data_IF_452767297520
#
_entry.id   IF_452767297520
#
_cell.length_a   1.000
_cell.length_b   1.000
_cell.length_c   1.000
_cell.angle_alpha   90.00
_cell.angle_beta   90.00
_cell.angle_gamma   90.00
#
_symmetry.space_group_name_H-M   'P 1'
#
loop_
_entity.id
_entity.type
_entity.pdbx_description
1 polymer ?
#
# COMPACT_ATOMS: atom_id res chain seq x y z
N UNK A 1 -5.46 -4.67 24.86
CA UNK A 1 -6.26 -4.21 26.20
C UNK A 1 -6.99 -2.63 25.17
N UNK A 2 -8.31 -3.35 25.48
CA UNK A 2 -9.64 -2.02 25.47
C UNK A 2 -9.23 -1.34 26.27
N UNK A 3 -8.74 0.21 25.54
CA UNK A 3 -8.80 0.97 27.14
C UNK A 3 -10.63 1.91 26.92
N UNK A 4 -11.41 0.93 27.75
CA UNK A 4 -13.12 1.83 27.40
C UNK A 4 -12.76 2.60 28.67
N UNK A 5 -12.90 3.64 27.72
CA UNK A 5 -12.82 5.24 28.89
C UNK A 5 -14.21 4.79 29.26
N UNK A 6 -13.92 5.23 30.83
CA UNK A 6 -15.67 5.71 31.13
C UNK A 6 -17.15 6.31 30.94
N UNK A 7 -16.73 6.89 29.93
CA UNK A 7 -17.51 7.66 29.48
C UNK A 7 -18.76 6.58 28.31
N UNK A 8 -18.21 5.11 27.51
CA UNK A 8 -18.61 4.48 27.37
C UNK A 8 -19.65 3.44 28.29
N UNK A 9 -19.35 3.45 29.43
CA UNK A 9 -19.60 2.70 30.48
C UNK A 9 -21.12 3.26 31.19
N UNK A 10 -21.06 4.39 31.14
CA UNK A 10 -21.72 5.54 31.60
C UNK A 10 -23.13 5.98 30.43
N UNK A 11 -23.07 5.65 29.11
CA UNK A 11 -24.13 6.04 28.12
C UNK A 11 -24.78 4.79 27.60
N UNK A 12 -25.87 5.13 27.23
CA UNK A 12 -26.64 3.75 26.64
C UNK A 12 -26.33 3.59 25.67
N UNK A 13 -25.69 2.15 25.44
CA UNK A 13 -25.03 1.94 23.87
C UNK A 13 -25.98 1.86 22.83
N UNK A 14 -26.95 1.90 23.53
CA UNK A 14 -28.10 1.75 22.10
C UNK A 14 -27.93 2.81 21.44
N UNK A 15 -28.28 4.27 22.39
CA UNK A 15 -28.25 5.97 21.81
C UNK A 15 -26.90 6.42 21.14
N UNK A 16 -25.93 5.84 21.99
CA UNK A 16 -24.71 6.28 21.87
C UNK A 16 -24.07 5.68 21.16
N UNK A 17 -23.72 4.27 20.82
CA UNK A 17 -22.75 3.58 20.00
C UNK A 17 -23.62 3.15 18.60
N UNK A 18 -25.05 2.93 18.57
CA UNK A 18 -25.46 2.17 17.50
C UNK A 18 -25.40 3.19 16.31
N UNK A 19 -26.11 4.21 16.67
CA UNK A 19 -25.55 5.61 15.52
C UNK A 19 -24.32 5.23 14.64
N UNK A 20 -23.48 4.79 15.33
CA UNK A 20 -21.99 5.45 14.66
C UNK A 20 -21.86 3.95 14.37
N UNK A 21 -22.32 2.82 14.40
CA UNK A 21 -22.02 1.36 13.76
C UNK A 21 -23.46 1.73 12.91
N UNK A 22 -24.30 1.98 12.65
CA UNK A 22 -25.58 1.83 11.57
C UNK A 22 -24.34 3.18 10.42
N UNK A 23 -24.15 4.83 11.00
CA UNK A 23 -23.35 4.87 10.00
C UNK A 23 -22.15 4.41 9.23
N UNK A 24 -21.43 3.65 10.03
CA UNK A 24 -19.96 2.91 9.96
C UNK A 24 -20.91 1.75 8.55
N UNK A 25 -21.96 1.12 8.90
CA UNK A 25 -22.85 0.61 7.84
C UNK A 25 -23.06 0.66 6.50
N UNK A 26 -23.72 2.17 6.62
CA UNK A 26 -23.82 2.84 5.86
C UNK A 26 -22.85 3.34 5.00
N UNK A 27 -21.88 3.33 4.81
CA UNK A 27 -20.45 3.70 3.92
C UNK A 27 -19.95 2.33 3.96
N UNK A 28 -20.40 0.72 4.09
CA UNK A 28 -20.05 -0.02 3.75
C UNK A 28 -19.17 -1.12 4.62
N UNK A 29 -18.88 -0.12 5.58
CA UNK A 29 -17.61 -1.05 6.79
C UNK A 29 -18.72 -2.12 7.32
N UNK A 30 -18.56 -2.83 7.27
CA UNK A 30 -19.22 -4.19 7.97
C UNK A 30 -18.03 -5.46 8.01
N UNK A 31 -18.36 -6.42 8.64
CA UNK A 31 -17.64 -7.56 9.33
C UNK A 31 -16.76 -8.02 7.74
N UNK A 32 -15.64 -8.67 7.97
CA UNK A 32 -14.73 -8.40 9.16
C UNK A 32 -14.36 -7.56 9.31
N UNK A 33 -14.22 -6.55 8.96
CA UNK A 33 -13.58 -5.29 8.81
C UNK A 33 -13.93 -4.39 9.78
N UNK A 34 -15.50 -4.15 10.31
CA UNK A 34 -16.08 -3.49 11.47
C UNK A 34 -15.46 -3.79 12.87
N UNK A 35 -15.17 -4.93 12.95
CA UNK A 35 -14.52 -5.60 14.53
C UNK A 35 -13.04 -4.90 14.35
N UNK A 36 -12.43 -5.08 13.38
CA UNK A 36 -11.22 -5.28 13.39
C UNK A 36 -10.66 -3.46 13.24
N UNK A 37 -11.46 -2.86 12.82
CA UNK A 37 -11.32 -1.25 12.75
C UNK A 37 -11.59 -0.53 14.19
N UNK A 38 -12.86 -0.99 14.76
CA UNK A 38 -13.11 -0.49 15.76
C UNK A 38 -11.71 -1.14 16.92
N UNK A 39 -11.37 -2.20 17.20
CA UNK A 39 -10.32 -2.67 17.92
C UNK A 39 -8.51 -2.47 17.89
N UNK A 40 -8.43 -1.58 16.51
CA UNK A 40 -7.29 -0.97 16.28
C UNK A 40 -7.83 0.75 16.07
N UNK A 41 -8.96 1.10 16.09
CA UNK A 41 -8.98 2.79 16.42
C UNK A 41 -10.55 2.54 16.99
N UNK A 42 -10.38 2.51 18.35
CA UNK A 42 -11.24 2.55 19.23
C UNK A 42 -12.46 4.07 19.50
N UNK A 43 -11.25 4.93 18.84
CA UNK A 43 -11.66 6.74 19.46
C UNK A 43 -12.53 7.22 18.16
N UNK A 44 -12.22 5.88 17.08
CA UNK A 44 -13.98 6.11 16.12
C UNK A 44 -15.46 6.02 17.12
N UNK A 45 -15.46 5.27 17.80
CA UNK A 45 -16.70 5.13 18.65
C UNK A 45 -16.74 6.50 19.07
N UNK A 46 -15.90 7.03 19.90
CA UNK A 46 -16.08 8.45 20.22
C UNK A 46 -16.55 9.88 19.61
N UNK A 47 -16.38 9.72 18.57
CA UNK A 47 -16.46 10.71 17.67
C UNK A 47 -18.03 10.73 17.14
N UNK A 48 -18.64 12.25 17.35
CA UNK A 48 -20.10 12.16 16.90
C UNK A 48 -20.26 11.82 15.06
N UNK A 49 -20.92 11.34 14.87
CA UNK A 49 -21.56 10.99 13.24
C UNK A 49 -21.45 12.16 12.64
N UNK A 50 -22.51 13.58 13.31
CA UNK A 50 -22.69 14.61 12.22
C UNK A 50 -21.30 15.35 12.59
N UNK A 51 -20.77 16.14 13.66
CA UNK A 51 -19.82 16.27 13.65
C UNK A 51 -18.32 15.90 13.34
N UNK A 52 -18.61 14.68 13.63
CA UNK A 52 -17.02 13.96 13.13
C UNK A 52 -16.52 13.24 12.27
N UNK A 53 -17.22 12.13 12.21
CA UNK A 53 -17.66 11.14 11.39
C UNK A 53 -18.08 11.59 9.63
N UNK A 54 -19.16 12.12 9.78
CA UNK A 54 -19.71 12.22 8.09
C UNK A 54 -18.61 13.32 7.85
N UNK A 55 -18.17 14.57 8.40
CA UNK A 55 -16.86 15.61 7.46
C UNK A 55 -16.20 14.91 7.17
N UNK A 56 -15.40 13.95 7.95
CA UNK A 56 -14.37 13.23 7.45
C UNK A 56 -14.48 12.04 6.37
N UNK A 57 -15.76 11.03 6.65
CA UNK A 57 -15.72 10.72 5.44
C UNK A 57 -16.21 11.69 3.79
N UNK A 58 -16.62 12.89 3.61
CA UNK A 58 -16.68 13.31 2.83
C UNK A 58 -15.63 13.85 2.09
N UNK A 59 -14.50 14.41 3.77
CA UNK A 59 -12.98 14.53 2.67
C UNK A 59 -12.17 13.49 2.53
N UNK A 60 -12.72 12.45 2.85
CA UNK A 60 -12.09 11.07 2.25
C UNK A 60 -12.96 10.94 0.79
N UNK A 61 -13.82 11.15 0.26
CA UNK A 61 -14.56 10.92 -0.75
C UNK A 61 -13.70 11.73 -1.96
N UNK A 62 -13.88 13.58 -1.31
CA UNK A 62 -13.10 14.35 -2.12
C UNK A 62 -12.00 13.77 -3.05
N UNK A 63 -10.93 12.62 -2.30
CA UNK A 63 -9.81 12.11 -2.90
C UNK A 63 -9.65 10.37 -3.31
N UNK A 64 -10.77 9.63 -2.54
CA UNK A 64 -10.39 8.13 -3.10
C UNK A 64 -11.92 8.10 -3.94
N UNK A 65 -13.14 9.18 -4.17
CA UNK A 65 -14.18 9.38 -5.24
C UNK A 65 -15.15 8.56 -4.49
N UNK A 66 -14.82 7.16 -4.01
CA UNK A 66 -16.08 6.22 -3.89
C UNK A 66 -15.67 5.37 -2.14
N UNK A 67 -16.86 5.23 -1.79
CA UNK A 67 -17.02 4.26 -0.34
C UNK A 67 -16.35 2.83 -0.77
N UNK A 68 -16.26 2.38 -1.73
CA UNK A 68 -15.45 1.36 -1.93
C UNK A 68 -14.33 1.23 -1.51
N UNK A 69 -13.61 2.84 -2.75
CA UNK A 69 -11.80 3.06 -2.33
C UNK A 69 -11.88 3.21 -0.80
N UNK A 70 -12.59 3.68 -0.28
CA UNK A 70 -12.50 4.23 1.23
C UNK A 70 -12.18 3.11 2.11
N UNK A 71 -13.23 1.83 2.03
CA UNK A 71 -13.49 0.50 2.42
C UNK A 71 -12.28 -0.01 1.87
N UNK A 72 -11.39 -0.20 0.87
CA UNK A 72 -10.60 -0.76 0.38
C UNK A 72 -9.33 0.05 1.34
N UNK A 73 -9.30 0.88 1.21
CA UNK A 73 -8.03 1.42 2.09
C UNK A 73 -7.89 1.14 3.44
N UNK A 74 -9.49 1.16 3.67
CA UNK A 74 -9.39 1.10 5.60
C UNK A 74 -8.81 -0.49 5.77
N UNK A 75 -9.21 -1.44 4.75
CA UNK A 75 -8.55 -3.10 4.68
C UNK A 75 -7.07 -2.80 5.08
N UNK A 76 -6.55 -2.47 4.08
CA UNK A 76 -5.24 -2.33 4.08
C UNK A 76 -4.55 -1.62 5.13
N UNK A 77 -4.84 -0.16 5.22
CA UNK A 77 -4.14 0.34 6.64
C UNK A 77 -5.58 1.33 7.45
N UNK A 78 -5.92 0.38 8.47
CA UNK A 78 -6.99 1.23 9.45
C UNK A 78 -6.42 2.14 9.70
N UNK A 79 -5.39 2.90 10.05
CA UNK A 79 -4.81 3.55 10.86
C UNK A 79 -5.14 5.28 9.59
N UNK A 80 -5.45 5.07 8.98
CA UNK A 80 -5.95 6.27 7.83
C UNK A 80 -7.11 7.06 8.82
N UNK A 81 -7.89 6.40 9.25
CA UNK A 81 -8.74 7.30 10.41
C UNK A 81 -8.64 7.86 11.50
N UNK A 82 -7.57 7.64 11.40
CA UNK A 82 -6.30 8.32 12.29
C UNK A 82 -5.99 10.15 12.24
N UNK A 83 -5.75 10.26 10.77
CA UNK A 83 -5.38 11.06 9.94
C UNK A 83 -5.90 12.04 9.36
N UNK A 84 -5.74 13.30 9.71
CA UNK A 84 -6.98 14.41 9.21
C UNK A 84 -7.04 14.61 8.10
N UNK A 85 -7.59 13.95 7.03
CA UNK A 85 -7.34 14.16 5.88
C UNK A 85 -7.41 15.88 5.21
N UNK A 86 -7.69 16.74 5.60
CA UNK A 86 -7.34 18.00 4.82
C UNK A 86 -5.96 18.61 5.73
N UNK A 87 -5.19 18.16 6.20
CA UNK A 87 -4.21 18.52 7.28
C UNK A 87 -2.83 17.64 6.24
N UNK A 88 -3.50 16.42 6.73
CA UNK A 88 -2.20 14.99 6.24
C UNK A 88 -2.03 15.14 4.28
N UNK A 89 -3.28 15.07 3.76
CA UNK A 89 -3.20 15.61 2.17
C UNK A 89 -2.85 16.79 1.96
N UNK A 90 -2.57 18.06 2.40
CA UNK A 90 -2.59 19.39 2.22
C UNK A 90 -1.04 19.24 1.49
N UNK A 91 -0.12 18.37 2.19
CA UNK A 91 1.13 18.64 1.56
C UNK A 91 1.49 17.45 0.29
N UNK A 92 1.00 16.12 0.46
CA UNK A 92 1.23 15.46 -0.77
C UNK A 92 0.58 15.49 -1.82
N UNK A 93 -1.00 15.75 -2.00
CA UNK A 93 -2.12 15.94 -3.45
C UNK A 93 -1.53 17.19 -3.71
N UNK A 94 -0.74 18.14 -3.62
CA UNK A 94 -0.39 19.35 -4.39
C UNK A 94 0.72 18.13 -5.39
N UNK A 95 1.82 18.00 -5.34
CA UNK A 95 3.18 17.51 -5.25
C UNK A 95 2.65 16.46 -6.66
N UNK A 96 1.42 15.26 -5.95
CA UNK A 96 1.04 13.97 -6.61
C UNK A 96 0.62 14.93 -7.90
N UNK A 97 -0.60 15.61 -8.05
CA UNK A 97 -1.11 16.73 -8.43
C UNK A 97 -0.79 17.30 -9.76
N UNK A 98 -0.30 18.35 -9.19
CA UNK A 98 0.40 19.67 -10.23
C UNK A 98 1.82 19.63 -10.17
N UNK A 99 2.63 18.86 -9.63
CA UNK A 99 4.57 18.58 -9.64
C UNK A 99 4.73 17.53 -10.92
N UNK A 100 3.60 16.33 -10.43
CA UNK A 100 4.16 15.38 -11.29
C UNK A 100 2.83 14.70 -11.95
N UNK A 101 1.79 15.86 -12.39
CA UNK A 101 0.76 15.40 -13.14
C UNK A 101 0.02 13.80 -12.95
N UNK A 102 0.12 13.84 -12.47
CA UNK A 102 -0.81 11.84 -12.04
C UNK A 102 -2.00 12.90 -11.94
N UNK A 103 -3.50 11.90 -12.24
CA UNK A 103 -4.71 12.22 -12.26
C UNK A 103 -5.08 12.59 -11.01
N UNK A 104 -6.37 13.24 -11.02
CA UNK A 104 -7.10 12.53 -10.05
C UNK A 104 -7.71 10.75 -9.41
N UNK A 105 -7.58 10.41 -10.58
CA UNK A 105 -8.30 8.75 -10.87
C UNK A 105 -7.13 8.16 -10.17
N UNK A 106 -5.48 8.47 -11.02
CA UNK A 106 -4.27 7.41 -10.67
C UNK A 106 -3.95 7.93 -9.08
N UNK A 107 -4.08 9.05 -8.55
CA UNK A 107 -4.05 9.59 -7.27
C UNK A 107 -5.24 8.54 -6.12
N UNK A 108 -6.51 8.54 -6.87
CA UNK A 108 -7.23 7.63 -5.77
C UNK A 108 -6.29 6.26 -5.93
N UNK A 109 -6.37 5.47 -7.20
CA UNK A 109 -6.06 4.05 -7.14
C UNK A 109 -4.87 4.20 -5.85
N UNK A 110 -3.79 5.14 -6.36
CA UNK A 110 -2.88 5.05 -5.49
C UNK A 110 -3.13 4.89 -3.65
N UNK A 111 -3.57 5.58 -3.43
CA UNK A 111 -4.35 5.99 -2.09
C UNK A 111 -5.11 4.79 -1.44
N UNK A 112 -5.67 4.14 -2.58
CA UNK A 112 -6.45 2.96 -2.45
C UNK A 112 -5.56 1.95 -1.98
N UNK A 113 -4.65 2.04 -2.40
CA UNK A 113 -3.81 0.65 -3.22
C UNK A 113 -2.70 0.65 -1.85
N UNK A 114 -2.32 1.90 -1.52
CA UNK A 114 -1.35 2.13 -0.39
C UNK A 114 -1.64 3.54 -0.07
N UNK A 115 -2.66 3.63 1.26
CA UNK A 115 -2.72 4.54 2.08
C UNK A 115 -1.95 5.33 2.80
N UNK A 116 -0.42 4.33 3.04
CA UNK A 116 0.48 5.16 3.51
C UNK A 116 0.83 6.52 2.59
N UNK A 117 0.55 6.37 1.46
CA UNK A 117 1.51 7.43 0.41
C UNK A 117 0.86 8.95 1.16
N UNK A 118 -0.16 9.03 1.85
CA UNK A 118 -0.55 10.21 2.76
C UNK A 118 0.38 10.87 3.86
N UNK A 119 0.99 10.09 4.34
CA UNK A 119 2.01 10.14 5.41
C UNK A 119 3.40 10.41 4.73
N UNK A 120 3.50 10.78 3.58
CA UNK A 120 5.22 10.80 3.15
C UNK A 120 5.29 12.31 2.72
N UNK A 121 5.99 13.09 2.71
CA UNK A 121 6.84 14.07 3.20
C UNK A 121 6.80 14.30 1.55
N UNK A 122 7.00 15.68 0.99
CA UNK A 122 6.89 16.15 -0.74
C UNK A 122 8.45 15.59 -0.93
N UNK A 123 9.45 15.99 -0.23
CA UNK A 123 11.28 15.20 -0.29
C UNK A 123 10.74 13.72 -0.95
N UNK A 124 10.34 12.95 0.28
CA UNK A 124 10.08 11.37 -0.41
C UNK A 124 9.69 11.10 -1.38
N UNK A 125 8.43 11.74 -1.88
CA UNK A 125 7.28 11.72 -3.44
C UNK A 125 8.02 12.03 -4.44
N UNK A 126 9.23 12.98 -4.14
CA UNK A 126 10.05 13.46 -5.57
C UNK A 126 10.97 12.12 -5.55
N UNK A 127 11.78 11.57 -4.07
CA UNK A 127 12.67 10.83 -4.62
C UNK A 127 11.97 9.52 -5.65
N UNK A 128 10.96 8.99 -5.15
CA UNK A 128 10.12 7.52 -5.15
C UNK A 128 10.26 7.81 -6.83
N UNK A 129 9.67 9.69 -7.27
CA UNK A 129 9.36 10.05 -9.02
C UNK A 129 10.36 9.71 -9.58
N UNK A 130 11.93 10.46 -8.66
CA UNK A 130 12.82 10.14 -9.69
C UNK A 130 12.98 8.43 -10.02
N UNK A 131 13.41 7.70 -8.95
CA UNK A 131 13.48 6.17 -9.06
C UNK A 131 12.69 5.45 -10.25
N UNK A 132 11.46 6.04 -9.76
CA UNK A 132 10.32 5.56 -11.16
C UNK A 132 10.26 5.97 -12.62
N UNK A 133 10.96 7.24 -12.71
CA UNK A 133 11.33 8.20 -14.09
C UNK A 133 12.53 7.28 -14.62
N UNK A 134 13.84 6.62 -13.37
CA UNK A 134 14.93 6.26 -14.22
C UNK A 134 14.61 4.90 -14.37
N UNK A 135 13.33 4.59 -13.73
CA UNK A 135 13.04 2.93 -14.63
C UNK A 135 12.38 2.81 -15.38
N UNK A 136 12.17 3.99 -16.45
CA UNK A 136 11.03 3.93 -17.59
C UNK A 136 9.51 3.85 -17.26
N UNK A 137 9.01 3.92 -16.18
CA UNK A 137 7.71 3.73 -15.80
C UNK A 137 7.14 4.93 -15.68
N UNK A 138 6.30 5.48 -16.92
CA UNK A 138 5.45 6.86 -17.09
C UNK A 138 4.69 6.73 -16.33
N UNK A 139 3.94 8.13 -15.74
CA UNK A 139 2.57 8.17 -15.20
C UNK A 139 1.19 8.01 -16.19
N UNK A 140 0.25 7.37 -16.15
CA UNK A 140 -1.07 7.04 -16.91
C UNK A 140 -0.76 5.51 -16.89
N UNK A 141 0.33 4.90 -17.06
CA UNK A 141 0.51 3.40 -16.85
C UNK A 141 -0.04 2.58 -15.99
N UNK A 142 -0.61 1.60 -15.69
CA UNK A 142 -1.45 0.69 -14.53
C UNK A 142 -0.42 0.78 -13.69
N UNK A 143 0.81 0.08 -14.22
CA UNK A 143 1.98 -0.03 -13.47
C UNK A 143 2.87 1.53 -12.40
N UNK A 144 2.43 2.15 -12.91
CA UNK A 144 3.27 3.26 -12.26
C UNK A 144 2.86 3.14 -10.75
N UNK A 145 1.15 3.14 -10.46
CA UNK A 145 0.33 2.60 -9.12
C UNK A 145 1.11 1.57 -8.34
N UNK A 146 1.67 0.43 -9.05
CA UNK A 146 2.60 -0.60 -8.51
C UNK A 146 3.59 -0.25 -8.04
N UNK A 147 4.23 0.30 -9.29
CA UNK A 147 5.57 0.44 -8.64
C UNK A 147 5.94 1.66 -7.40
N UNK A 148 5.04 2.73 -7.56
CA UNK A 148 4.83 3.82 -6.47
C UNK A 148 4.92 3.17 -5.41
N UNK A 149 3.40 2.57 -5.26
CA UNK A 149 3.10 1.87 -3.97
C UNK A 149 4.15 1.19 -3.04
N UNK A 150 4.45 0.04 -3.95
CA UNK A 150 5.80 -0.73 -3.26
C UNK A 150 7.07 0.54 -2.90
N UNK A 151 7.27 0.88 -3.87
CA UNK A 151 8.76 2.20 -3.40
C UNK A 151 8.61 2.86 -2.51
N UNK A 152 7.47 3.38 -1.97
CA UNK A 152 6.40 3.97 -0.41
C UNK A 152 6.87 3.14 1.05
N UNK A 153 7.32 1.84 0.80
CA UNK A 153 7.58 0.85 1.58
C UNK A 153 9.13 0.77 1.92
N UNK A 154 9.66 1.02 1.17
CA UNK A 154 11.64 1.06 1.14
C UNK A 154 11.69 2.21 1.46
N UNK A 155 12.89 2.52 2.38
CA UNK A 155 13.83 3.62 2.05
C UNK A 155 14.70 3.68 0.91
N UNK A 156 15.23 4.93 0.74
CA UNK A 156 16.34 4.74 -0.76
C UNK A 156 18.09 3.79 -0.33
N UNK A 157 18.63 4.03 0.88
CA UNK A 157 19.13 2.82 0.92
C UNK A 157 19.02 1.44 1.30
N UNK A 158 17.86 1.41 1.40
CA UNK A 158 16.86 -0.12 1.67
C UNK A 158 16.65 -0.71 -0.04
N UNK A 159 16.34 0.20 -1.07
CA UNK A 159 16.40 0.17 -2.00
C UNK A 159 17.68 -0.46 -2.96
N UNK A 160 18.79 0.60 -2.80
CA UNK A 160 20.24 0.14 -2.59
C UNK A 160 20.74 -0.92 -2.32
N UNK A 161 20.52 -0.94 -1.42
CA UNK A 161 20.86 -2.18 -0.81
C UNK A 161 20.04 -3.80 -1.60
N UNK A 162 18.89 -3.50 -1.51
CA UNK A 162 18.02 -4.64 -2.65
C UNK A 162 18.60 -4.69 -3.84
N UNK A 163 19.32 -3.51 -4.60
CA UNK A 163 20.35 -3.91 -5.72
C UNK A 163 21.41 -4.26 -5.68
N UNK A 164 22.36 -4.12 -4.78
CA UNK A 164 23.31 -4.69 -4.17
C UNK A 164 23.35 -6.71 -4.13
N UNK A 165 22.63 -6.74 -3.42
CA UNK A 165 22.27 -8.02 -3.21
C UNK A 165 21.77 -8.85 -4.71
N UNK A 166 20.86 -8.27 -5.77
CA UNK A 166 20.81 -8.73 -7.07
C UNK A 166 21.55 -8.52 -7.31
N UNK A 167 22.67 -7.66 -7.49
CA UNK A 167 24.00 -8.07 -8.35
C UNK A 167 24.69 -8.25 -7.84
N UNK A 168 24.91 -9.51 -5.99
CA UNK A 168 25.51 -10.70 -5.71
C UNK A 168 25.41 -11.73 -5.88
N UNK A 169 23.92 -11.54 -6.70
CA UNK A 169 23.64 -13.19 -7.44
C UNK A 169 23.53 -12.91 -8.83
N UNK A 170 24.61 -11.84 -9.53
CA UNK A 170 24.74 -11.95 -10.95
C UNK A 170 23.89 -11.32 -12.02
N UNK A 171 22.52 -10.26 -11.00
CA UNK A 171 21.79 -10.03 -12.39
C UNK A 171 22.58 -8.07 -12.23
N UNK A 172 22.89 -7.80 -13.31
CA UNK A 172 23.27 -6.27 -13.56
C UNK A 172 22.10 -5.06 -13.01
N UNK A 173 22.48 -4.17 -13.42
CA UNK A 173 21.14 -3.18 -13.08
C UNK A 173 20.24 -3.01 -14.20
N UNK A 174 20.48 -3.30 -15.16
CA UNK A 174 19.06 -3.33 -16.29
C UNK A 174 18.08 -4.57 -15.87
N UNK A 175 18.66 -5.56 -15.41
CA UNK A 175 17.51 -6.60 -15.18
C UNK A 175 17.23 -6.38 -13.86
N UNK A 176 17.52 -5.57 -12.54
CA UNK A 176 16.48 -5.14 -11.66
C UNK A 176 15.60 -4.19 -12.35
N UNK A 177 15.73 -2.83 -13.40
CA UNK A 177 15.23 -2.27 -13.65
C UNK A 177 13.68 -2.89 -13.96
N UNK A 178 14.35 -3.80 -14.91
CA UNK A 178 13.54 -4.91 -16.00
C UNK A 178 11.92 -5.58 -14.65
N UNK A 179 12.93 -5.80 -13.60
CA UNK A 179 12.18 -6.95 -13.00
C UNK A 179 11.10 -5.78 -12.01
N UNK A 180 11.72 -4.44 -11.81
CA UNK A 180 11.22 -3.55 -10.98
C UNK A 180 9.86 -3.05 -11.57
N UNK A 181 9.99 -2.34 -12.84
CA UNK A 181 9.04 -1.99 -13.76
C UNK A 181 7.89 -2.89 -14.41
N UNK A 182 8.48 -4.28 -14.52
CA UNK A 182 7.19 -5.70 -14.57
C UNK A 182 6.70 -5.86 -13.66
N UNK A 183 7.50 -5.65 -12.69
CA UNK A 183 6.81 -6.80 -11.28
C UNK A 183 8.09 -6.48 -10.12
N UNK A 184 7.29 -5.10 -9.49
CA UNK A 184 7.72 -4.26 -8.41
C UNK A 184 7.62 -4.94 -7.68
N UNK A 185 7.18 -5.89 -7.20
CA UNK A 185 7.21 -6.81 -5.57
C UNK A 185 8.35 -7.76 -5.23
N UNK A 186 9.16 -8.00 -6.85
CA UNK A 186 9.88 -8.79 -6.78
C UNK A 186 11.20 -8.22 -5.95
N UNK A 187 11.09 -7.08 -6.15
CA UNK A 187 12.54 -6.32 -5.22
C UNK A 187 12.38 -5.96 -3.98
N UNK A 188 10.83 -6.18 -3.21
CA UNK A 188 10.10 -6.45 -1.69
C UNK A 188 10.95 -7.72 -1.28
N UNK A 189 11.17 -8.70 -1.75
CA UNK A 189 11.73 -10.01 -1.41
C UNK A 189 12.79 -9.69 -0.29
N UNK A 190 13.12 -10.26 0.78
CA UNK A 190 14.14 -10.58 1.91
C UNK A 190 14.94 -11.25 1.60
N UNK A 191 16.01 -10.58 1.59
CA UNK A 191 17.40 -11.21 1.22
C UNK A 191 17.42 -13.08 1.19
N UNK A 192 17.74 -13.91 2.07
CA UNK A 192 17.40 -14.84 2.62
C UNK A 192 16.05 -15.27 1.42
N UNK A 193 15.36 -15.34 1.43
CA UNK A 193 14.76 -15.43 0.54
C UNK A 193 14.80 -15.27 -0.79
N UNK A 194 15.56 -14.81 -1.34
CA UNK A 194 15.90 -14.11 -2.47
C UNK A 194 16.71 -15.00 -2.90
N UNK A 195 18.15 -15.25 -2.23
CA UNK A 195 18.98 -16.21 -1.66
C UNK A 195 18.49 -17.62 -2.29
N UNK A 196 17.55 -17.82 -1.76
CA UNK A 196 17.13 -19.37 -1.58
C UNK A 196 16.43 -19.76 -3.11
N UNK A 197 15.79 -19.00 -2.78
CA UNK A 197 15.22 -18.77 -4.33
C UNK A 197 15.85 -18.64 -5.33
N UNK A 198 16.56 -18.07 -5.62
CA UNK A 198 17.23 -17.85 -7.01
C UNK A 198 18.59 -18.59 -7.15
N UNK A 199 19.08 -19.72 -6.33
CA UNK A 199 20.11 -20.65 -5.92
C UNK A 199 19.05 -22.15 -6.09
N UNK A 200 17.56 -21.96 -6.04
CA UNK A 200 16.90 -22.87 -6.38
C UNK A 200 16.69 -23.36 -7.85
N UNK A 201 16.23 -22.24 -8.60
CA UNK A 201 15.84 -21.73 -9.84
C UNK A 201 17.12 -21.99 -10.84
N UNK A 202 18.00 -21.76 -10.32
CA UNK A 202 19.35 -22.05 -11.26
C UNK A 202 19.56 -23.20 -11.23
N UNK A 203 19.89 -23.56 -9.83
CA UNK A 203 20.80 -24.98 -9.46
C UNK A 203 20.24 -26.01 -9.80
N UNK A 204 18.43 -26.11 -9.50
CA UNK A 204 17.74 -27.16 -9.26
C UNK A 204 16.47 -27.33 -10.44
N UNK A 205 16.21 -26.38 -10.85
CA UNK A 205 15.26 -26.25 -11.83
C UNK A 205 15.80 -25.57 -13.43
N UNK A 206 17.36 -25.28 -13.67
CA UNK A 206 17.70 -25.13 -14.80
C UNK A 206 17.40 -23.83 -15.61
N UNK A 207 17.00 -22.72 -14.86
CA UNK A 207 16.55 -21.90 -15.36
C UNK A 207 17.84 -20.82 -15.45
N UNK A 208 17.56 -19.95 -16.35
CA UNK A 208 18.78 -18.99 -16.81
C UNK A 208 18.41 -17.62 -15.98
N UNK A 209 19.22 -16.70 -15.65
CA UNK A 209 18.93 -15.30 -14.78
C UNK A 209 17.82 -14.34 -16.08
N UNK A 210 17.99 -15.01 -17.19
CA UNK A 210 17.34 -14.27 -18.20
C UNK A 210 15.92 -14.83 -17.99
N UNK A 211 15.48 -15.53 -17.87
CA UNK A 211 14.04 -16.43 -17.77
C UNK A 211 13.44 -16.09 -16.17
N UNK A 212 14.04 -15.71 -15.44
CA UNK A 212 14.16 -14.76 -13.61
C UNK A 212 13.43 -13.27 -13.96
N UNK A 213 14.54 -12.38 -15.16
CA UNK A 213 14.27 -11.17 -15.00
C UNK A 213 13.04 -11.18 -16.34
N UNK A 214 12.60 -12.01 -17.28
CA UNK A 214 11.50 -12.19 -18.28
C UNK A 214 10.19 -12.24 -17.52
N UNK A 215 10.34 -13.12 -16.42
CA UNK A 215 9.33 -13.32 -15.56
C UNK A 215 9.43 -13.23 -13.88
N UNK A 216 9.67 -12.10 -13.87
CA UNK A 216 10.13 -11.45 -12.14
C UNK A 216 9.26 -11.98 -10.97
N UNK A 217 7.73 -12.53 -11.23
CA UNK A 217 6.81 -13.29 -10.09
C UNK A 217 7.36 -14.65 -9.83
N UNK A 218 8.05 -15.59 -10.43
CA UNK A 218 8.80 -16.12 -10.07
C UNK A 218 9.42 -16.46 -9.03
N UNK A 219 10.39 -15.25 -8.30
CA UNK A 219 11.05 -15.10 -7.21
C UNK A 219 9.89 -15.01 -6.12
N UNK A 220 8.76 -14.02 -6.43
CA UNK A 220 7.87 -13.80 -5.28
C UNK A 220 6.88 -15.01 -4.20
N UNK A 221 6.33 -15.92 -5.74
CA UNK A 221 5.57 -17.27 -5.63
C UNK A 221 6.28 -18.37 -4.60
N UNK A 222 5.98 -18.90 -3.25
CA UNK A 222 6.09 -19.82 -2.34
C UNK A 222 6.16 -21.22 -3.48
N UNK A 223 7.42 -21.20 -3.57
CA UNK A 223 7.97 -22.68 -4.51
C UNK A 223 7.79 -23.50 -3.65
N UNK A 224 6.48 -24.11 -3.11
CA UNK A 224 6.59 -25.44 -2.27
C UNK A 224 7.86 -26.28 -3.00
N UNK A 225 8.30 -27.04 -2.34
CA UNK A 225 9.02 -28.16 -2.32
C UNK A 225 8.41 -29.22 -2.50
N UNK A 226 7.61 -29.66 -3.77
CA UNK A 226 7.21 -30.50 -4.55
C UNK A 226 7.31 -30.59 -6.20
N UNK A 227 7.39 -31.22 -6.68
CA UNK A 227 7.51 -32.07 -7.93
C UNK A 227 7.95 -31.07 -9.25
N UNK A 228 8.93 -30.85 -9.99
CA UNK A 228 9.03 -30.83 -11.33
C UNK A 228 7.59 -31.62 -11.89
N UNK A 229 7.31 -30.80 -12.70
CA UNK A 229 6.59 -30.82 -13.88
C UNK A 229 6.37 -30.10 -14.71
N UNK A 230 6.72 -29.69 -15.12
CA UNK A 230 6.15 -28.69 -17.20
C UNK A 230 6.66 -29.81 -18.03
N UNK A 231 5.02 -30.09 -18.69
CA UNK A 231 5.91 -30.68 -19.72
C UNK A 231 5.51 -29.57 -20.74
#
# INVERSE_FOLDING_TARGET
MMVVTVGVLVSDPAQTLQPKLDFLSSVGITAPLLPRLVSLTPIILHHSVEAHLAPHFDSLREVLGFDSNIVTALRHMPFVMRCSPKATFLWTLPVLLDVHGLTPSEVSRLVTLQPGVILLGPDRVREIIQVVKNADVEPGSPMFVHVFAMLTKLKTSTLENKFAIYRSLGFDKEDVTVMLRWYPTSIGISEEKLKKTVSFLIGKAGLSREDIVTYPNILVRRLLPAAVVFH
#
